data_IF_137195096813
#
_entry.id   IF_137195096813
#
_cell.length_a   1.000
_cell.length_b   1.000
_cell.length_c   1.000
_cell.angle_alpha   90.00
_cell.angle_beta   90.00
_cell.angle_gamma   90.00
#
_symmetry.space_group_name_H-M   'P 1'
#
loop_
_entity.id
_entity.type
_entity.pdbx_description
1 polymer ?
#
# COMPACT_ATOMS: atom_id res chain seq x y z
N UNK A 1 5.72 15.33 -15.96
CA UNK A 1 4.54 15.43 -15.46
C UNK A 1 5.45 16.44 -14.22
N UNK A 2 5.12 17.29 -13.26
CA UNK A 2 6.33 17.68 -12.39
C UNK A 2 5.58 17.63 -11.09
N UNK A 3 5.65 17.14 -10.17
CA UNK A 3 5.42 17.64 -8.50
C UNK A 3 3.87 16.10 -8.70
N UNK A 4 4.50 14.78 -9.02
CA UNK A 4 3.70 14.02 -9.39
C UNK A 4 2.31 13.91 -7.90
N UNK A 5 1.48 12.90 -8.11
CA UNK A 5 0.11 13.25 -7.60
C UNK A 5 -0.24 11.57 -7.76
N UNK A 6 -0.99 10.94 -7.18
CA UNK A 6 -2.10 10.17 -7.05
C UNK A 6 -2.79 10.32 -8.69
N UNK A 7 -3.64 11.14 -8.68
CA UNK A 7 -4.35 11.34 -9.68
C UNK A 7 -3.72 11.19 -11.20
N UNK A 8 -2.45 11.38 -11.54
CA UNK A 8 -1.16 11.18 -12.93
C UNK A 8 -1.15 9.83 -12.98
N UNK A 9 -1.88 8.97 -12.16
CA UNK A 9 -1.69 7.50 -12.71
C UNK A 9 -2.35 6.75 -13.68
N UNK A 10 -2.03 5.95 -14.51
CA UNK A 10 -2.55 5.88 -15.75
C UNK A 10 -1.72 4.94 -17.06
N UNK A 11 -2.56 5.48 -18.17
CA UNK A 11 -1.55 4.78 -19.49
C UNK A 11 -1.95 6.46 -20.16
N UNK A 12 -0.56 6.47 -20.19
CA UNK A 12 -0.13 7.78 -21.38
C UNK A 12 0.49 7.09 -22.69
N UNK A 13 -0.27 8.12 -23.42
CA UNK A 13 -0.11 7.83 -24.96
C UNK A 13 1.03 8.77 -25.96
N UNK A 14 2.14 8.44 -26.29
CA UNK A 14 2.49 9.22 -27.62
C UNK A 14 1.96 8.82 -28.55
N UNK A 15 1.65 9.53 -29.55
CA UNK A 15 0.67 9.94 -30.99
C UNK A 15 1.65 10.72 -32.22
N UNK A 16 1.87 10.10 -33.21
CA UNK A 16 2.51 10.42 -34.29
C UNK A 16 1.73 10.21 -35.35
N UNK A 17 1.32 11.40 -36.22
CA UNK A 17 0.76 11.57 -37.49
C UNK A 17 1.50 11.90 -38.55
N UNK A 18 1.37 10.97 -39.41
CA UNK A 18 2.51 10.98 -40.71
C UNK A 18 1.64 11.49 -41.61
N UNK A 19 0.66 11.03 -41.42
CA UNK A 19 -0.13 11.69 -42.71
C UNK A 19 -2.10 11.57 -42.27
N UNK A 20 -2.87 12.20 -43.17
CA UNK A 20 -4.52 12.39 -42.87
C UNK A 20 -5.15 10.85 -41.91
N UNK A 21 -4.00 9.87 -42.79
CA UNK A 21 -4.36 8.45 -42.59
C UNK A 21 -3.58 7.63 -41.65
N UNK A 22 -2.44 7.91 -41.71
CA UNK A 22 -1.62 7.11 -41.30
C UNK A 22 -1.06 7.46 -39.59
N UNK A 23 -1.27 6.97 -38.78
CA UNK A 23 -0.85 7.57 -37.07
C UNK A 23 -0.36 6.11 -36.50
N UNK A 24 0.89 6.35 -35.44
CA UNK A 24 1.24 5.36 -35.14
C UNK A 24 1.16 5.69 -33.57
N UNK A 25 1.14 5.00 -32.68
CA UNK A 25 0.26 5.24 -31.34
C UNK A 25 1.45 4.54 -30.40
N UNK A 26 2.35 4.70 -29.34
CA UNK A 26 3.07 3.73 -27.92
C UNK A 26 1.89 4.36 -26.77
N UNK A 27 1.89 3.12 -25.83
CA UNK A 27 1.33 3.52 -24.24
C UNK A 27 1.67 2.80 -23.87
N UNK A 28 1.85 4.13 -22.36
CA UNK A 28 2.95 3.57 -21.37
C UNK A 28 1.78 3.45 -19.90
N UNK A 29 2.03 2.47 -19.07
CA UNK A 29 1.36 2.80 -17.49
C UNK A 29 2.38 3.71 -16.61
N UNK A 30 1.38 4.70 -16.09
CA UNK A 30 2.66 5.29 -14.98
C UNK A 30 1.33 4.78 -13.69
N UNK A 31 2.41 4.63 -12.62
CA UNK A 31 1.83 3.76 -11.63
C UNK A 31 2.24 5.05 -10.51
N UNK A 32 1.73 5.56 -9.95
CA UNK A 32 1.93 6.22 -8.67
C UNK A 32 2.39 5.32 -7.38
N UNK A 33 3.55 5.67 -6.90
CA UNK A 33 3.49 4.51 -5.52
C UNK A 33 3.62 5.60 -4.17
N UNK A 34 2.48 4.77 -3.26
CA UNK A 34 2.86 5.55 -1.81
C UNK A 34 3.49 5.05 -1.24
N UNK A 35 3.98 5.56 -0.19
CA UNK A 35 4.41 4.98 1.16
C UNK A 35 3.42 4.12 2.11
N UNK A 36 3.90 3.34 2.59
CA UNK A 36 3.12 2.78 3.25
C UNK A 36 2.48 3.47 4.63
N UNK A 37 1.05 3.33 5.50
CA UNK A 37 0.63 4.25 6.47
C UNK A 37 -0.31 2.89 6.89
N UNK A 38 0.32 3.78 8.47
CA UNK A 38 -1.14 3.07 9.75
C UNK A 38 -2.18 3.47 9.15
N UNK A 39 -3.57 3.51 9.56
CA UNK A 39 -4.16 3.91 9.45
C UNK A 39 -4.75 3.67 10.58
N UNK A 40 -5.69 5.36 11.28
CA UNK A 40 -5.78 5.83 12.98
C UNK A 40 -6.88 4.39 13.23
N UNK A 41 -7.78 4.08 12.65
CA UNK A 41 -8.80 2.75 13.04
C UNK A 41 -7.75 1.65 13.45
N UNK A 42 -6.90 1.61 13.15
CA UNK A 42 -5.54 0.40 14.06
C UNK A 42 -6.10 0.44 15.42
N UNK A 43 -5.42 -0.74 15.83
CA UNK A 43 -5.46 -1.03 17.51
C UNK A 43 -4.09 -0.01 18.16
N UNK A 44 -4.56 0.81 18.53
CA UNK A 44 -3.38 1.95 19.71
C UNK A 44 -2.40 0.84 20.76
N UNK A 45 -3.65 1.05 21.80
CA UNK A 45 -3.08 0.60 23.15
C UNK A 45 -4.38 -0.51 23.70
N UNK A 46 -3.75 -1.31 24.13
CA UNK A 46 -5.14 -2.22 24.67
C UNK A 46 -4.52 -2.94 25.99
N UNK A 47 -5.36 -2.15 26.97
CA UNK A 47 -5.15 -2.74 28.58
C UNK A 47 -6.01 -4.20 28.65
N UNK A 48 -5.60 -5.34 29.36
CA UNK A 48 -6.66 -6.28 29.79
C UNK A 48 -6.13 -6.87 30.75
N UNK A 49 -6.81 -8.25 31.51
CA UNK A 49 -6.60 -8.78 32.69
C UNK A 49 -5.62 -10.00 32.18
N UNK A 50 -5.28 -10.65 32.97
CA UNK A 50 -4.54 -12.04 32.91
C UNK A 50 -5.41 -13.02 32.47
N UNK A 51 -5.32 -13.80 31.52
CA UNK A 51 -6.43 -14.97 31.46
C UNK A 51 -7.65 -14.44 30.05
N UNK A 52 -7.54 -13.16 29.82
CA UNK A 52 -8.37 -12.28 28.77
C UNK A 52 -7.60 -12.19 27.47
N UNK A 53 -8.80 -13.07 26.59
CA UNK A 53 -8.81 -12.59 25.03
C UNK A 53 -8.55 -11.19 24.50
N UNK A 54 -7.18 -10.89 23.83
CA UNK A 54 -7.03 -9.66 23.23
C UNK A 54 -7.12 -10.00 21.34
N UNK A 55 -7.66 -8.73 20.66
CA UNK A 55 -7.26 -8.61 19.36
C UNK A 55 -6.68 -7.45 19.08
N UNK A 56 -5.65 -7.68 18.73
CA UNK A 56 -4.79 -6.07 18.04
C UNK A 56 -5.01 -6.39 16.22
N UNK A 57 -5.59 -5.31 16.04
CA UNK A 57 -5.75 -4.53 14.56
C UNK A 57 -5.16 -3.98 13.92
N UNK A 58 -4.98 -4.14 12.27
CA UNK A 58 -3.68 -3.39 12.29
C UNK A 58 -4.09 -2.95 10.65
N UNK A 59 -4.62 -1.77 10.37
CA UNK A 59 -5.03 -1.63 8.79
C UNK A 59 -3.87 -0.69 8.06
N UNK A 60 -3.46 -1.14 6.98
CA UNK A 60 -2.29 -0.66 6.61
C UNK A 60 -2.55 -0.36 5.27
N UNK A 61 -2.34 1.45 4.60
CA UNK A 61 -2.59 1.80 3.38
C UNK A 61 -1.07 1.96 2.91
N UNK A 62 -1.73 1.68 1.20
CA UNK A 62 -0.31 2.33 0.46
C UNK A 62 -0.06 1.77 -1.04
N UNK A 63 0.60 2.32 -1.72
CA UNK A 63 0.54 1.48 -3.18
C UNK A 63 2.03 1.14 -3.70
N UNK A 64 2.57 -0.14 -4.37
CA UNK A 64 1.30 -1.28 -3.74
C UNK A 64 1.08 -1.62 -2.65
N UNK A 65 -0.12 -2.44 -1.94
CA UNK A 65 -0.34 -2.65 -1.20
C UNK A 65 0.63 -3.30 -0.11
N UNK A 66 0.90 -2.93 0.87
CA UNK A 66 1.64 -3.08 2.17
C UNK A 66 1.58 -4.61 2.71
N UNK A 67 2.62 -5.21 3.36
CA UNK A 67 2.32 -6.55 4.07
C UNK A 67 2.62 -6.01 5.54
N UNK A 68 1.65 -6.83 6.20
CA UNK A 68 1.82 -6.67 7.65
C UNK A 68 2.64 -7.41 8.77
N UNK A 69 3.26 -7.21 9.43
CA UNK A 69 4.01 -8.21 10.36
C UNK A 69 3.88 -7.86 11.60
N UNK A 70 3.38 -8.70 12.80
CA UNK A 70 3.36 -8.51 13.83
C UNK A 70 4.91 -8.49 14.70
N UNK A 71 5.08 -7.96 15.95
CA UNK A 71 6.35 -8.71 16.70
C UNK A 71 6.19 -7.75 17.99
N UNK A 72 6.26 -8.82 18.90
CA UNK A 72 6.92 -7.92 20.47
C UNK A 72 7.90 -6.70 20.16
N UNK A 73 7.58 -5.71 20.97
CA UNK A 73 8.93 -4.81 20.83
C UNK A 73 10.24 -4.91 21.26
N UNK A 74 10.65 -6.30 22.23
CA UNK A 74 11.65 -7.41 22.25
C UNK A 74 11.96 -8.36 21.23
N UNK A 75 11.00 -8.22 20.09
CA UNK A 75 11.23 -9.61 19.29
C UNK A 75 10.90 -11.16 19.90
N UNK A 76 10.46 -10.67 20.90
CA UNK A 76 10.14 -12.53 21.43
C UNK A 76 8.95 -12.88 20.53
N UNK A 77 8.51 -14.51 20.56
CA UNK A 77 8.11 -15.19 20.08
C UNK A 77 6.21 -14.64 20.50
N UNK A 78 5.88 -14.40 19.19
CA UNK A 78 4.33 -13.65 19.26
C UNK A 78 3.79 -15.37 20.00
N UNK A 79 2.21 -15.49 20.83
CA UNK A 79 1.44 -16.75 21.11
C UNK A 79 1.45 -17.17 19.56
N UNK A 80 0.76 -16.26 18.82
CA UNK A 80 0.07 -16.62 17.66
C UNK A 80 1.16 -17.24 16.52
N UNK A 81 2.24 -17.60 17.15
CA UNK A 81 3.82 -17.13 15.81
C UNK A 81 4.24 -16.62 14.77
N UNK A 82 3.73 -15.01 15.16
CA UNK A 82 3.87 -14.04 14.03
C UNK A 82 2.97 -14.45 12.50
N UNK A 83 2.13 -13.39 12.34
CA UNK A 83 1.61 -13.97 11.03
C UNK A 83 1.94 -12.67 10.47
N UNK A 84 2.31 -13.42 8.92
CA UNK A 84 2.72 -12.38 7.68
C UNK A 84 1.17 -12.14 7.29
N UNK A 85 0.74 -10.97 7.11
CA UNK A 85 -0.64 -10.86 6.47
C UNK A 85 -0.35 -9.46 4.76
#
# INVERSE_FOLDING_TARGET
>A
IKDIQETDAGVYFCQIYISTTAKISAGVELQVRRPPYISDNSTRSTVVSEGEAVELSCYAGGFPSPRISWRRENNAILPTGGSIY
#
